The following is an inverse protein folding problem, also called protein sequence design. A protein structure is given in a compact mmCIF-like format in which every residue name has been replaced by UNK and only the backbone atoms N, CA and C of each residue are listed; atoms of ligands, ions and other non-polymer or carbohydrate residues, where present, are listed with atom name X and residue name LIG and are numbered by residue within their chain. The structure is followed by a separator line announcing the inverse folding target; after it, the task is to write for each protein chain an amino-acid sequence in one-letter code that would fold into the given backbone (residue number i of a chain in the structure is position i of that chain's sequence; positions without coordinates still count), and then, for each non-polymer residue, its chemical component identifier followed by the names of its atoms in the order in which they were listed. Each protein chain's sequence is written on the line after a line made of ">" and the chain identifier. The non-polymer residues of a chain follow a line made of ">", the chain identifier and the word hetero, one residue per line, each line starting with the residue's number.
data_IF_318036115930
#
_entry.id   IF_318036115930
#
_cell.length_a   1.000
_cell.length_b   1.000
_cell.length_c   1.000
_cell.angle_alpha   90.00
_cell.angle_beta   90.00
_cell.angle_gamma   90.00
#
_symmetry.space_group_name_H-M   'P 1'
#
loop_
_entity.id
_entity.type
_entity.pdbx_description
1 polymer ?
#
# COMPACT_ATOMS: atom_id res chain seq x y z
N UNK A 1 29.26 -17.61 13.13
CA UNK A 1 28.29 -16.70 13.84
C UNK A 1 27.53 -16.22 13.17
N UNK A 2 26.53 -16.23 12.16
CA UNK A 2 25.97 -14.94 11.43
C UNK A 2 24.87 -14.31 12.20
N UNK A 3 25.38 -13.22 12.16
CA UNK A 3 24.58 -11.86 12.29
C UNK A 3 23.21 -11.67 11.77
N UNK A 4 21.94 -11.48 12.41
CA UNK A 4 20.95 -11.10 11.62
C UNK A 4 20.99 -10.17 11.39
N UNK A 5 20.45 -9.40 10.45
CA UNK A 5 20.33 -8.07 9.72
C UNK A 5 19.97 -7.00 10.68
N UNK A 6 21.29 -6.11 11.08
CA UNK A 6 21.08 -5.19 12.30
C UNK A 6 19.71 -4.50 12.25
N UNK A 7 19.34 -4.10 13.28
CA UNK A 7 18.46 -2.93 13.18
C UNK A 7 18.99 -1.12 12.64
N UNK A 8 20.51 -1.33 12.92
CA UNK A 8 20.91 -0.11 11.81
C UNK A 8 20.98 -0.25 10.54
N UNK A 9 21.35 -1.27 9.70
CA UNK A 9 21.17 -1.65 8.48
C UNK A 9 19.32 -1.45 7.87
N UNK A 10 18.50 -2.00 8.79
CA UNK A 10 16.75 -1.54 8.22
C UNK A 10 17.12 -0.18 8.52
N UNK A 11 17.47 0.76 9.53
CA UNK A 11 17.26 1.71 9.24
C UNK A 11 18.09 2.97 8.72
N UNK A 12 19.06 2.59 8.47
CA UNK A 12 19.74 2.82 6.71
C UNK A 12 18.93 2.63 5.88
N UNK A 13 18.51 1.81 5.07
CA UNK A 13 17.32 1.53 4.08
C UNK A 13 16.43 2.44 4.84
N UNK A 14 15.87 2.76 5.57
CA UNK A 14 14.85 3.48 5.74
C UNK A 14 14.86 4.98 5.39
N UNK A 15 15.86 5.54 5.90
CA UNK A 15 16.51 7.12 6.10
C UNK A 15 17.06 7.05 4.19
N UNK A 16 17.15 6.11 3.60
CA UNK A 16 17.82 6.19 2.04
C UNK A 16 16.28 6.66 1.40
N UNK A 17 14.94 5.43 1.36
CA UNK A 17 13.69 5.64 1.24
C UNK A 17 13.54 6.88 1.76
N UNK A 18 13.31 7.61 3.15
CA UNK A 18 13.03 8.79 3.35
C UNK A 18 13.34 10.01 2.37
N UNK A 19 14.54 9.69 1.96
CA UNK A 19 15.61 10.97 1.26
C UNK A 19 15.11 10.68 -0.05
N UNK A 20 15.19 9.89 -0.90
CA UNK A 20 14.23 9.52 -2.34
C UNK A 20 12.92 9.92 -2.35
N UNK A 21 12.10 9.83 -1.37
CA UNK A 21 10.57 10.26 -1.61
C UNK A 21 10.56 11.44 -1.19
N UNK A 22 11.17 12.34 -0.17
CA UNK A 22 11.84 13.72 0.27
C UNK A 22 12.14 14.19 -0.78
N UNK A 23 13.24 13.99 -1.79
CA UNK A 23 14.02 14.47 -3.05
C UNK A 23 12.67 14.32 -3.92
N UNK A 24 11.90 13.12 -4.16
CA UNK A 24 11.14 13.16 -5.57
C UNK A 24 10.13 14.27 -5.56
N UNK A 25 9.44 14.26 -4.48
CA UNK A 25 8.22 14.82 -3.71
C UNK A 25 8.40 15.93 -3.86
N UNK A 26 9.30 16.50 -2.91
CA UNK A 26 9.22 18.50 -2.86
C UNK A 26 9.68 19.25 -4.09
N UNK A 27 10.60 18.83 -5.26
CA UNK A 27 10.64 19.17 -6.39
C UNK A 27 9.76 18.89 -7.64
N UNK A 28 8.65 17.70 -7.11
CA UNK A 28 7.67 17.83 -8.12
C UNK A 28 6.46 18.79 -8.42
N UNK A 29 6.55 19.45 -7.12
CA UNK A 29 5.80 20.94 -7.10
C UNK A 29 5.47 22.00 -7.91
N UNK A 30 5.93 21.68 -9.32
CA UNK A 30 5.40 22.92 -10.52
C UNK A 30 4.70 22.37 -11.42
N UNK A 31 4.09 21.59 -11.83
CA UNK A 31 3.15 20.92 -12.76
C UNK A 31 1.87 21.29 -12.96
N UNK A 32 1.66 22.10 -11.50
CA UNK A 32 0.37 22.60 -11.50
C UNK A 32 0.05 24.85 -11.56
N UNK A 33 1.16 24.97 -12.48
CA UNK A 33 1.10 26.38 -12.35
C UNK A 33 1.42 26.27 -14.66
N UNK A 34 1.67 25.24 -15.14
CA UNK A 34 1.62 25.07 -16.42
C UNK A 34 2.82 25.71 -17.21
N UNK A 35 3.99 26.06 -16.77
CA UNK A 35 5.49 26.09 -16.88
C UNK A 35 6.35 25.06 -16.66
N UNK A 36 6.19 23.81 -17.63
CA UNK A 36 6.99 22.39 -17.75
C UNK A 36 8.33 22.76 -17.57
N UNK A 37 8.64 23.84 -16.50
CA UNK A 37 9.99 23.86 -16.66
C UNK A 37 11.59 22.69 -16.47
N UNK A 38 11.73 22.29 -17.73
CA UNK A 38 12.90 21.80 -18.12
C UNK A 38 13.24 20.35 -17.18
N UNK A 39 11.80 19.19 -17.79
CA UNK A 39 12.81 18.25 -17.93
C UNK A 39 13.80 17.70 -19.38
N UNK A 40 14.46 18.84 -18.94
CA UNK A 40 15.78 18.28 -20.82
C UNK A 40 17.03 18.26 -20.06
N UNK A 41 16.94 17.36 -20.61
CA UNK A 41 19.16 17.06 -20.43
C UNK A 41 20.13 18.53 -20.47
N UNK A 42 19.35 19.73 -21.18
CA UNK A 42 20.20 21.13 -21.15
C UNK A 42 19.48 21.78 -19.91
N UNK A 43 18.37 21.84 -19.18
CA UNK A 43 18.13 22.32 -17.91
C UNK A 43 19.16 22.18 -16.75
N UNK A 44 19.75 23.47 -16.60
CA UNK A 44 20.63 23.51 -14.67
C UNK A 44 19.77 22.96 -13.59
N UNK A 45 18.32 22.88 -13.73
CA UNK A 45 17.17 22.16 -13.04
C UNK A 45 17.70 21.15 -12.68
N UNK A 46 17.65 20.40 -13.83
CA UNK A 46 17.94 18.58 -13.50
C UNK A 46 19.12 18.42 -12.07
N UNK A 47 19.75 19.17 -12.91
CA UNK A 47 21.58 18.66 -12.22
C UNK A 47 21.28 19.29 -10.98
N UNK A 48 20.77 20.46 -10.49
CA UNK A 48 20.36 20.84 -8.82
C UNK A 48 19.78 19.62 -8.39
N UNK A 49 18.06 19.61 -8.89
CA UNK A 49 17.82 18.78 -7.93
C UNK A 49 18.10 16.89 -7.99
N UNK A 50 18.89 16.88 -8.62
CA UNK A 50 19.57 15.68 -8.70
C UNK A 50 21.12 15.59 -7.44
N UNK A 51 21.43 16.89 -7.38
CA UNK A 51 22.87 16.98 -6.15
C UNK A 51 21.76 17.96 -4.55
N UNK A 52 20.40 17.99 -4.64
CA UNK A 52 19.43 18.25 -3.53
C UNK A 52 19.30 16.46 -3.57
N UNK A 53 18.69 15.58 -4.12
CA UNK A 53 18.73 14.32 -3.69
C UNK A 53 19.89 13.85 -3.30
N UNK A 54 21.32 13.62 -4.10
CA UNK A 54 22.21 13.07 -3.32
C UNK A 54 22.45 13.59 -2.38
N UNK A 55 22.43 14.56 -2.13
CA UNK A 55 23.28 15.99 -0.59
C UNK A 55 22.81 15.06 0.50
N UNK A 56 20.68 15.26 0.20
CA UNK A 56 19.80 14.77 1.25
C UNK A 56 20.03 12.87 2.09
N UNK A 57 20.34 12.24 0.84
CA UNK A 57 20.72 10.93 1.03
C UNK A 57 21.74 10.68 1.69
N UNK A 58 22.31 11.32 1.43
CA UNK A 58 23.86 11.30 1.99
C UNK A 58 24.04 12.02 3.93
N UNK A 59 23.37 12.89 3.92
CA UNK A 59 23.22 13.30 4.99
C UNK A 59 22.11 12.91 6.02
N UNK A 60 21.30 12.25 5.37
CA UNK A 60 20.34 11.19 5.96
C UNK A 60 21.38 9.77 6.30
N UNK A 61 21.78 9.04 5.50
CA UNK A 61 22.31 7.91 5.56
C UNK A 61 23.40 8.15 6.86
N UNK A 62 24.03 9.35 6.98
CA UNK A 62 25.18 9.87 8.12
C UNK A 62 26.25 8.70 8.13
N UNK A 63 26.50 8.51 6.62
CA UNK A 63 27.99 7.18 6.36
C UNK A 63 28.84 8.24 5.75
N UNK A 64 29.60 8.83 6.85
CA UNK A 64 30.75 10.10 5.86
C UNK A 64 32.02 9.46 5.68
N UNK A 65 31.93 7.88 5.39
CA UNK A 65 32.78 7.28 4.63
C UNK A 65 32.50 6.59 3.15
N UNK A 66 31.35 6.81 3.17
CA UNK A 66 30.11 6.55 1.93
C UNK A 66 30.03 7.41 0.91
N UNK A 67 31.69 8.27 0.48
CA UNK A 67 31.52 9.72 -0.79
C UNK A 67 31.16 9.22 -1.69
N UNK A 68 31.28 7.76 -2.22
CA UNK A 68 30.11 7.43 -3.87
C UNK A 68 28.55 7.52 -3.43
N UNK A 69 28.52 6.81 -2.17
CA UNK A 69 26.60 7.21 -2.17
C UNK A 69 26.12 8.55 -3.11
N UNK A 70 27.08 9.97 -2.15
CA UNK A 70 25.90 11.16 -3.42
C UNK A 70 25.84 10.85 -4.59
N UNK A 71 27.14 10.45 -5.41
CA UNK A 71 27.32 10.78 -6.39
C UNK A 71 26.56 9.41 -6.79
N UNK A 72 26.29 8.45 -6.82
CA UNK A 72 25.55 7.27 -7.18
C UNK A 72 23.97 8.18 -7.22
N UNK A 73 23.66 7.82 -6.23
CA UNK A 73 22.15 9.02 -6.11
C UNK A 73 21.92 10.15 -7.08
N UNK A 74 23.22 10.80 -6.97
CA UNK A 74 22.79 12.16 -8.35
C UNK A 74 22.73 11.58 -9.62
N UNK A 75 23.31 10.76 -10.22
CA UNK A 75 23.61 10.22 -11.36
C UNK A 75 22.14 9.26 -11.68
N UNK A 76 21.08 8.57 -10.43
CA UNK A 76 20.57 7.58 -10.88
C UNK A 76 18.95 8.99 -10.69
N UNK A 77 19.21 9.93 -10.26
CA UNK A 77 17.90 10.87 -10.47
C UNK A 77 18.25 11.98 -11.33
N UNK A 78 19.19 12.26 -11.99
CA UNK A 78 19.26 13.23 -13.41
C UNK A 78 18.96 12.03 -14.26
N UNK A 79 19.68 10.41 -14.53
CA UNK A 79 19.34 9.81 -15.27
C UNK A 79 17.57 9.39 -15.22
N UNK A 80 17.27 9.45 -14.46
CA UNK A 80 15.87 8.90 -14.74
C UNK A 80 14.76 9.97 -14.79
N UNK A 81 15.14 11.40 -14.22
CA UNK A 81 14.17 12.81 -14.57
C UNK A 81 14.51 13.08 -15.89
N UNK A 82 15.54 12.77 -16.65
CA UNK A 82 16.16 13.16 -18.29
C UNK A 82 15.77 12.03 -19.11
N UNK A 83 15.80 10.83 -18.42
CA UNK A 83 14.58 9.72 -19.52
C UNK A 83 13.67 9.58 -19.06
N UNK A 84 12.87 10.28 -18.53
CA UNK A 84 11.25 10.36 -18.67
C UNK A 84 10.75 11.89 -19.60
N UNK A 85 10.50 10.86 -20.25
CA UNK A 85 9.88 11.93 -21.29
C UNK A 85 8.27 12.71 -21.22
N UNK A 86 8.57 14.35 -21.54
CA UNK A 86 7.11 14.81 -20.97
C UNK A 86 5.96 14.73 -21.20
N UNK A 87 5.63 13.55 -22.06
CA UNK A 87 4.46 13.37 -22.79
C UNK A 87 4.00 11.63 -22.94
N UNK A 88 4.77 10.79 -22.10
CA UNK A 88 4.18 9.79 -21.77
C UNK A 88 3.32 9.76 -20.84
N UNK A 89 2.31 9.57 -20.64
CA UNK A 89 1.08 9.50 -19.86
C UNK A 89 0.79 8.01 -19.45
N UNK A 90 1.83 6.84 -19.74
CA UNK A 90 1.93 5.51 -19.92
C UNK A 90 2.02 5.32 -18.08
N UNK A 91 1.13 4.75 -17.34
CA UNK A 91 1.23 4.54 -16.30
C UNK A 91 2.05 3.46 -15.35
N UNK A 92 2.61 2.44 -17.12
CA UNK A 92 3.39 1.56 -16.65
C UNK A 92 5.22 1.98 -17.02
N UNK A 93 4.69 3.08 -17.77
CA UNK A 93 6.73 3.70 -18.04
C UNK A 93 6.92 4.29 -16.43
N UNK A 94 5.83 5.09 -15.73
CA UNK A 94 6.07 5.86 -14.60
C UNK A 94 6.42 4.17 -13.21
N UNK A 95 5.42 3.66 -13.56
CA UNK A 95 5.79 2.35 -12.73
C UNK A 95 7.19 1.73 -12.82
N UNK A 96 7.76 1.85 -13.87
CA UNK A 96 9.05 0.91 -14.46
C UNK A 96 9.89 1.51 -13.51
N UNK A 97 9.87 2.86 -13.69
CA UNK A 97 10.94 4.09 -13.51
C UNK A 97 10.99 4.28 -11.94
N UNK A 98 9.82 4.42 -11.56
CA UNK A 98 10.05 4.12 -9.91
C UNK A 98 10.66 2.73 -9.49
N UNK A 99 10.41 1.88 -9.81
CA UNK A 99 10.65 0.25 -9.86
C UNK A 99 12.20 -0.05 -9.78
N UNK A 100 12.52 0.81 -11.37
CA UNK A 100 14.48 0.79 -11.35
C UNK A 100 15.20 1.62 -10.14
N UNK A 101 14.61 2.76 -9.99
CA UNK A 101 15.49 3.27 -8.66
C UNK A 101 15.28 2.72 -7.53
N UNK A 102 14.09 2.54 -7.28
CA UNK A 102 14.30 1.07 -6.22
C UNK A 102 15.15 0.39 -5.72
N UNK A 103 15.59 0.05 -7.19
CA UNK A 103 16.53 -1.14 -7.43
C UNK A 103 18.11 -0.14 -7.14
N UNK A 104 18.29 0.60 -7.85
CA UNK A 104 19.38 1.24 -7.19
C UNK A 104 19.53 1.31 -6.26
N UNK A 105 18.45 2.15 -5.10
CA UNK A 105 18.18 2.52 -3.68
C UNK A 105 18.80 1.45 -3.07
N UNK A 106 18.31 -0.01 -3.40
CA UNK A 106 18.63 -1.39 -2.51
C UNK A 106 19.64 -1.62 -3.27
N UNK A 107 20.40 -1.46 -4.20
CA UNK A 107 21.82 -1.76 -4.28
C UNK A 107 22.63 -0.81 -3.59
N UNK A 108 22.89 0.04 -3.43
CA UNK A 108 23.23 1.37 -2.46
C UNK A 108 23.16 0.58 -1.16
N UNK A 109 21.78 0.86 -0.96
CA UNK A 109 21.70 -0.42 1.09
C UNK A 109 22.50 -1.71 1.11
N UNK A 110 22.80 -2.38 -0.01
CA UNK A 110 23.29 -3.57 -0.28
C UNK A 110 24.58 -3.72 0.24
N UNK A 111 25.76 -2.87 -0.84
CA UNK A 111 26.70 -2.12 -0.58
C UNK A 111 26.99 -1.47 0.60
N UNK A 112 26.30 -1.01 1.30
CA UNK A 112 26.21 -0.17 2.90
C UNK A 112 26.45 -0.77 3.67
N UNK A 113 25.79 -1.93 3.90
CA UNK A 113 25.26 -3.06 5.06
C UNK A 113 26.87 -3.27 5.61
N UNK A 114 26.78 -3.58 6.75
CA UNK A 114 28.31 -4.02 7.41
C UNK A 114 28.43 -5.84 7.68
N UNK A 115 27.77 -6.03 7.40
CA UNK A 115 27.09 -8.10 7.60
C UNK A 115 27.38 -8.75 5.79
N UNK A 116 27.15 -9.91 5.85
CA UNK A 116 27.31 -10.14 4.97
C UNK A 116 26.46 -10.66 3.49
N UNK A 117 26.23 -10.20 2.23
CA UNK A 117 24.95 -10.16 1.51
C UNK A 117 23.83 -11.46 1.65
N UNK A 118 24.49 -12.29 2.45
CA UNK A 118 23.77 -13.78 3.08
C UNK A 118 22.76 -13.61 3.93
N UNK A 119 22.93 -12.67 4.47
CA UNK A 119 22.12 -12.92 5.96
C UNK A 119 21.03 -12.18 5.27
N UNK A 120 20.71 -11.08 4.06
CA UNK A 120 19.48 -10.88 3.41
C UNK A 120 19.06 -11.91 3.15
N UNK A 121 19.42 -12.82 2.27
CA UNK A 121 18.48 -13.93 2.06
C UNK A 121 17.95 -15.00 3.28
N UNK A 122 19.12 -14.89 4.60
CA UNK A 122 18.18 -15.58 5.39
C UNK A 122 16.96 -14.53 6.48
N UNK A 123 17.05 -13.61 6.46
CA UNK A 123 15.94 -12.62 6.98
C UNK A 123 14.74 -12.75 6.28
N UNK A 124 15.02 -12.69 4.56
CA UNK A 124 14.14 -13.29 3.99
C UNK A 124 13.20 -14.62 4.05
N UNK A 125 13.96 -15.58 4.20
CA UNK A 125 13.47 -16.66 4.20
C UNK A 125 13.15 -17.45 5.64
N UNK A 126 13.24 -16.28 6.87
CA UNK A 126 12.58 -16.38 8.21
C UNK A 126 11.63 -15.64 7.71
N UNK A 127 11.56 -14.84 7.41
CA UNK A 127 9.73 -14.08 7.62
C UNK A 127 9.06 -14.60 6.05
N UNK A 128 9.79 -15.18 5.38
CA UNK A 128 8.67 -15.76 4.42
C UNK A 128 8.35 -17.08 4.88
N UNK A 129 9.14 -17.53 5.90
CA UNK A 129 8.84 -18.96 6.24
C UNK A 129 7.49 -18.97 7.69
N UNK A 130 7.18 -17.62 7.74
CA UNK A 130 6.28 -16.87 9.02
C UNK A 130 5.24 -17.62 8.41
N UNK A 131 4.65 -18.56 9.04
CA UNK A 131 2.73 -18.54 8.58
C UNK A 131 2.07 -17.60 8.99
N UNK A 132 2.41 -16.31 9.81
CA UNK A 132 1.43 -15.24 9.97
C UNK A 132 1.64 -14.39 8.69
N UNK A 133 2.68 -14.54 8.20
CA UNK A 133 2.69 -13.40 7.51
C UNK A 133 2.14 -13.73 5.98
N UNK A 134 1.79 -15.28 5.50
CA UNK A 134 1.26 -15.35 4.70
C UNK A 134 -0.56 -15.99 5.08
N UNK A 135 -0.65 -15.90 6.05
CA UNK A 135 -2.20 -15.83 6.59
C UNK A 135 -2.18 -14.38 6.26
N UNK A 136 -1.82 -13.19 6.52
CA UNK A 136 -2.34 -12.08 6.59
C UNK A 136 -2.13 -11.91 4.65
N UNK A 137 -1.15 -11.98 4.19
CA UNK A 137 -1.40 -12.07 2.59
C UNK A 137 -2.36 -12.60 2.28
N UNK A 138 -2.48 -13.82 2.73
CA UNK A 138 -4.28 -15.02 1.90
C UNK A 138 -5.14 -13.63 2.08
N UNK A 139 -5.17 -13.35 2.99
CA UNK A 139 -6.49 -12.72 3.87
C UNK A 139 -6.81 -11.47 3.00
N UNK A 140 -5.76 -10.99 3.21
CA UNK A 140 -5.98 -9.55 1.38
C UNK A 140 -5.98 -9.83 0.27
N UNK A 141 -5.76 -11.56 -0.33
CA UNK A 141 -6.02 -11.53 -1.59
C UNK A 141 -7.90 -12.42 -1.56
N UNK A 142 -7.98 -12.62 -0.62
CA UNK A 142 -8.95 -13.48 -0.34
C UNK A 142 -10.09 -11.87 -0.09
N UNK A 143 -9.61 -11.27 0.32
CA UNK A 143 -11.13 -10.00 0.28
C UNK A 143 -11.11 -8.97 -0.71
N UNK A 144 -9.80 -9.29 -1.74
CA UNK A 144 -9.92 -8.16 -2.55
C UNK A 144 -10.72 -9.16 -4.11
N UNK A 145 -10.39 -10.07 -4.13
CA UNK A 145 -10.78 -11.07 -5.23
C UNK A 145 -11.72 -12.28 -5.19
N UNK A 146 -11.33 -12.89 -4.22
CA UNK A 146 -12.72 -13.76 -4.29
C UNK A 146 -13.99 -12.98 -3.58
N UNK A 147 -13.92 -12.42 -2.39
CA UNK A 147 -15.04 -11.54 -2.03
C UNK A 147 -15.60 -10.63 -3.21
N UNK A 148 -15.02 -9.91 -3.70
CA UNK A 148 -15.30 -9.22 -4.83
C UNK A 148 -16.45 -9.80 -5.84
N UNK A 149 -15.60 -10.84 -6.41
CA UNK A 149 -16.30 -11.60 -7.44
C UNK A 149 -17.40 -12.46 -7.02
N UNK A 150 -17.67 -12.62 -6.14
CA UNK A 150 -19.06 -13.40 -5.22
C UNK A 150 -20.15 -12.03 -4.75
N UNK A 151 -19.14 -11.09 -4.27
CA UNK A 151 -20.51 -9.95 -4.11
C UNK A 151 -21.07 -9.80 -5.40
N UNK A 152 -20.14 -9.23 -6.50
CA UNK A 152 -20.77 -9.25 -8.03
C UNK A 152 -21.34 -9.71 -8.56
N UNK A 153 -21.61 -11.53 -8.41
CA UNK A 153 -22.75 -12.71 -8.73
C UNK A 153 -23.53 -12.45 -7.67
N UNK A 154 -23.66 -12.01 -6.36
CA UNK A 154 -25.01 -12.02 -5.40
C UNK A 154 -25.77 -10.86 -5.89
N UNK A 155 -24.93 -9.72 -5.95
CA UNK A 155 -26.01 -8.39 -6.15
C UNK A 155 -25.95 -8.53 -8.03
N UNK A 156 -25.55 -9.05 -8.48
CA UNK A 156 -26.20 -9.38 -9.87
C UNK A 156 -27.77 -8.71 -10.58
N UNK A 157 -28.75 -9.62 -9.80
CA UNK A 157 -29.97 -9.63 -9.85
C UNK A 157 -30.82 -7.58 -9.69
N UNK A 158 -30.25 -7.36 -8.58
CA UNK A 158 -30.18 -5.75 -8.45
C UNK A 158 -29.79 -5.13 -9.17
N UNK A 159 -28.41 -5.05 -9.65
CA UNK A 159 -27.76 -4.68 -10.78
C UNK A 159 -28.40 -4.23 -12.58
N UNK A 160 -28.68 -5.48 -12.57
CA UNK A 160 -29.93 -5.62 -13.67
C UNK A 160 -31.03 -5.07 -14.07
N UNK A 161 -31.22 -4.87 -12.74
CA UNK A 161 -32.69 -3.68 -12.64
C UNK A 161 -32.35 -2.69 -12.51
N UNK A 162 -31.34 -1.93 -11.98
CA UNK A 162 -31.22 -0.73 -12.29
C UNK A 162 -30.60 -0.23 -13.44
N UNK A 163 -29.52 -1.13 -14.28
CA UNK A 163 -29.16 -0.94 -16.03
C UNK A 163 -30.52 -0.78 -16.87
N UNK A 164 -31.52 -1.13 -16.18
CA UNK A 164 -32.69 -1.48 -17.64
C UNK A 164 -33.20 -0.51 -17.33
N UNK A 165 -33.26 0.30 -15.81
CA UNK A 165 -33.92 1.80 -16.12
C UNK A 165 -33.03 3.21 -15.72
N UNK A 166 -31.40 2.71 -15.82
CA UNK A 166 -30.78 3.98 -16.27
C UNK A 166 -30.23 3.40 -17.51
N UNK A 167 -30.09 4.84 -18.02
CA UNK A 167 -29.27 4.49 -19.21
C UNK A 167 -27.49 4.96 -18.98
N UNK A 168 -27.21 5.52 -17.68
CA UNK A 168 -26.04 5.77 -16.87
C UNK A 168 -25.25 4.92 -17.33
N UNK A 169 -24.00 5.09 -18.31
CA UNK A 169 -22.96 4.46 -17.89
C UNK A 169 -22.24 5.10 -17.04
N UNK A 170 -22.19 5.04 -15.51
CA UNK A 170 -21.52 5.30 -14.37
C UNK A 170 -20.21 4.92 -14.66
N UNK A 171 -19.43 5.13 -13.93
CA UNK A 171 -17.86 5.03 -13.91
C UNK A 171 -17.70 3.53 -13.07
N UNK A 172 -18.24 2.73 -13.76
CA UNK A 172 -17.64 1.20 -13.40
C UNK A 172 -16.68 0.94 -12.48
N UNK A 173 -15.36 1.57 -13.31
CA UNK A 173 -13.79 1.30 -12.81
C UNK A 173 -14.19 1.98 -11.32
N UNK A 174 -14.64 2.83 -10.81
CA UNK A 174 -14.49 3.53 -9.51
C UNK A 174 -15.26 2.55 -9.05
N UNK A 175 -16.70 2.40 -8.74
CA UNK A 175 -17.27 1.86 -7.80
C UNK A 175 -16.30 0.48 -7.47
N UNK A 176 -15.70 -0.07 -8.58
CA UNK A 176 -14.91 -1.26 -8.36
C UNK A 176 -13.85 -1.26 -7.49
N UNK A 177 -13.20 0.14 -7.33
CA UNK A 177 -12.28 0.27 -6.55
C UNK A 177 -12.68 1.01 -5.15
N UNK A 178 -13.36 1.59 -5.15
CA UNK A 178 -13.94 2.18 -3.89
C UNK A 178 -13.86 0.79 -2.74
N UNK A 179 -15.40 -0.19 -3.40
CA UNK A 179 -15.38 -1.27 -2.52
C UNK A 179 -13.90 -2.25 -2.68
N UNK A 180 -12.82 -1.90 -3.23
CA UNK A 180 -11.33 -2.73 -2.71
C UNK A 180 -11.23 -2.12 -1.21
N UNK A 181 -10.65 -0.71 -1.90
CA UNK A 181 -10.35 -0.30 -0.61
C UNK A 181 -11.03 -0.12 0.71
N UNK A 182 -12.31 0.13 0.78
CA UNK A 182 -13.50 -0.40 2.19
C UNK A 182 -13.41 -1.60 2.67
N UNK A 183 -13.15 -2.62 1.92
CA UNK A 183 -12.96 -3.90 2.34
C UNK A 183 -11.11 -4.28 3.29
N UNK A 184 -10.54 -3.33 2.45
CA UNK A 184 -8.90 -3.33 2.75
C UNK A 184 -8.90 -2.65 4.49
N UNK A 185 -10.05 -1.69 4.52
CA UNK A 185 -10.18 -0.67 5.48
C UNK A 185 -10.63 -1.64 6.50
N UNK A 186 -11.75 -2.64 6.09
CA UNK A 186 -12.26 -3.36 7.55
C UNK A 186 -11.75 -4.31 7.65
N UNK A 187 -10.90 -5.05 6.66
CA UNK A 187 -10.15 -6.14 7.13
C UNK A 187 -8.95 -5.59 7.98
N UNK A 188 -8.19 -4.23 7.90
CA UNK A 188 -7.23 -3.60 8.60
C UNK A 188 -7.61 -3.00 10.17
N UNK A 189 -8.74 -2.54 10.14
CA UNK A 189 -9.75 -2.45 11.48
C UNK A 189 -9.60 -3.87 12.22
N UNK A 190 -10.26 -4.59 11.79
CA UNK A 190 -10.45 -6.09 12.21
C UNK A 190 -9.45 -6.26 12.86
N UNK A 191 -8.04 -6.56 12.25
CA UNK A 191 -7.06 -7.00 12.64
C UNK A 191 -6.12 -6.19 13.62
N UNK A 192 -6.49 -4.97 13.56
CA UNK A 192 -6.35 -3.75 14.74
C UNK A 192 -7.03 -3.76 15.98
N UNK A 193 -8.23 -4.66 15.94
CA UNK A 193 -9.03 -4.63 17.18
C UNK A 193 -10.09 -3.22 17.04
N UNK A 194 -9.67 -2.82 15.92
CA UNK A 194 -10.42 -0.97 16.23
C UNK A 194 -12.06 -1.24 15.42
N UNK A 195 -12.76 -1.71 16.29
CA UNK A 195 -14.30 -2.22 15.50
C UNK A 195 -14.96 -0.39 15.29
N UNK A 196 -14.34 0.41 16.16
CA UNK A 196 -15.20 1.34 16.18
C UNK A 196 -14.88 2.33 14.95
N UNK A 197 -14.14 1.85 13.96
CA UNK A 197 -13.17 2.68 13.01
C UNK A 197 -14.02 2.39 11.54
N UNK A 198 -14.61 0.93 11.91
CA UNK A 198 -15.73 0.37 10.82
C UNK A 198 -17.11 1.21 11.59
N UNK A 199 -17.07 1.10 12.52
CA UNK A 199 -18.39 2.48 12.56
C UNK A 199 -19.14 3.60 12.01
N UNK A 200 -17.23 4.16 12.27
CA UNK A 200 -17.28 5.48 11.76
C UNK A 200 -17.52 5.48 9.83
N UNK A 201 -16.99 4.28 8.97
CA UNK A 201 -16.92 4.12 7.45
C UNK A 201 -18.24 4.44 7.43
N UNK A 202 -19.10 3.16 7.91
CA UNK A 202 -20.35 2.80 7.76
C UNK A 202 -21.22 4.19 7.66
N UNK A 203 -21.09 4.61 8.92
CA UNK A 203 -21.52 6.06 9.07
C UNK A 203 -21.16 7.06 8.10
N UNK A 204 -20.36 7.89 7.47
CA UNK A 204 -20.06 8.27 6.74
C UNK A 204 -20.41 8.26 5.00
N UNK A 205 -20.17 6.86 4.92
CA UNK A 205 -20.86 6.01 3.96
C UNK A 205 -22.25 6.73 3.76
N UNK A 206 -23.31 6.27 4.77
CA UNK A 206 -24.54 6.54 4.70
C UNK A 206 -24.71 8.08 4.77
N UNK A 207 -24.09 8.86 5.40
CA UNK A 207 -24.21 10.24 5.28
C UNK A 207 -24.12 10.65 3.73
N UNK A 208 -23.17 10.26 2.75
CA UNK A 208 -22.74 10.52 1.68
C UNK A 208 -24.11 10.59 0.74
N UNK A 209 -24.88 9.34 0.85
CA UNK A 209 -25.52 8.41 0.04
C UNK A 209 -27.59 9.16 0.80
N UNK A 210 -27.34 9.67 1.72
CA UNK A 210 -28.79 10.57 2.27
C UNK A 210 -28.73 11.46 1.08
N UNK A 211 -27.77 12.07 0.71
CA UNK A 211 -28.72 13.47 -0.16
C UNK A 211 -28.79 12.87 -1.96
N UNK A 212 -28.61 11.43 -2.22
CA UNK A 212 -28.92 11.08 -3.59
C UNK A 212 -30.12 10.80 -3.56
N UNK A 213 -30.91 9.69 -2.65
CA UNK A 213 -32.21 9.26 -1.86
C UNK A 213 -33.66 10.13 -2.26
N UNK A 214 -32.96 11.38 -2.55
CA UNK A 214 -34.10 12.25 -2.20
C UNK A 214 -35.07 12.76 -3.50
N UNK A 215 -34.21 11.99 -5.08
CA UNK A 215 -34.70 11.94 -6.12
C UNK A 215 -35.43 10.87 -6.38
N UNK A 216 -36.56 10.70 -7.06
CA UNK A 216 -37.27 9.70 -7.13
C UNK A 216 -37.02 8.90 -8.36
N UNK A 217 -35.88 9.24 -9.12
CA UNK A 217 -35.16 8.51 -10.42
C UNK A 217 -34.09 7.27 -10.21
N UNK A 218 -33.64 7.41 -8.33
CA UNK A 218 -32.56 6.64 -8.58
C UNK A 218 -32.58 6.05 -7.28
N UNK A 219 -34.07 5.38 -6.58
CA UNK A 219 -34.06 4.68 -5.61
C UNK A 219 -33.52 3.52 -6.07
N UNK A 220 -34.52 2.83 -6.78
CA UNK A 220 -33.53 1.21 -7.27
C UNK A 220 -31.38 1.30 -7.03
N UNK A 221 -31.14 2.50 -7.72
CA UNK A 221 -29.20 2.37 -7.33
C UNK A 221 -28.66 2.25 -6.05
N UNK A 222 -29.62 3.56 -5.20
CA UNK A 222 -29.63 3.38 -3.77
C UNK A 222 -29.55 2.59 -3.21
N UNK A 223 -30.70 1.19 -3.18
CA UNK A 223 -30.70 0.24 -2.63
C UNK A 223 -29.57 -1.26 -3.03
N UNK A 224 -29.67 -1.33 -4.37
CA UNK A 224 -28.42 -1.95 -5.07
C UNK A 224 -26.82 -1.38 -4.43
N UNK A 225 -26.53 -0.42 -4.30
CA UNK A 225 -25.26 0.22 -3.54
C UNK A 225 -25.53 -0.07 -1.74
N UNK A 226 -26.65 -0.14 -1.22
CA UNK A 226 -26.62 -0.18 0.29
C UNK A 226 -26.03 -2.18 0.38
N UNK A 227 -26.63 -2.76 -0.60
CA UNK A 227 -27.17 -4.15 -0.16
C UNK A 227 -25.81 -4.70 -0.02
N UNK A 228 -24.78 -4.13 -1.68
CA UNK A 228 -23.60 -4.77 -1.99
C UNK A 228 -22.82 -4.54 -0.89
N UNK A 229 -23.08 -3.03 -0.57
CA UNK A 229 -21.93 -2.68 0.76
C UNK A 229 -22.14 -3.80 2.16
N UNK A 230 -23.29 -3.35 2.63
CA UNK A 230 -23.91 -4.59 3.58
C UNK A 230 -22.88 -5.84 3.51
N UNK A 231 -23.34 -6.28 2.56
CA UNK A 231 -23.12 -7.80 2.27
C UNK A 231 -21.19 -7.57 2.09
N UNK A 232 -20.65 -6.75 1.95
CA UNK A 232 -19.04 -6.43 1.43
C UNK A 232 -18.75 -6.44 2.43
N UNK A 233 -19.41 -5.22 3.59
CA UNK A 233 -18.64 -5.12 5.26
C UNK A 233 -18.56 -6.71 6.07
N UNK A 234 -19.91 -7.19 6.10
CA UNK A 234 -20.25 -8.75 6.32
C UNK A 234 -19.36 -9.54 6.05
N UNK A 235 -18.90 -10.07 4.79
CA UNK A 235 -17.67 -10.51 4.31
C UNK A 235 -16.37 -10.10 5.08
N UNK A 236 -15.99 -8.76 4.88
CA UNK A 236 -14.23 -8.46 5.45
C UNK A 236 -14.50 -8.56 6.99
N UNK A 237 -15.58 -8.63 7.72
CA UNK A 237 -15.75 -8.88 9.03
C UNK A 237 -15.11 -10.18 9.23
N UNK A 238 -16.17 -10.83 9.14
CA UNK A 238 -16.04 -12.65 8.71
C UNK A 238 -14.27 -12.69 8.59
N UNK A 239 -14.18 -12.63 7.50
CA UNK A 239 -12.22 -12.58 7.20
C UNK A 239 -11.80 -12.55 8.15
N UNK A 240 -11.76 -11.16 8.35
CA UNK A 240 -11.12 -10.44 9.51
C UNK A 240 -10.96 -11.59 10.52
N UNK A 241 -12.26 -11.66 11.30
CA UNK A 241 -12.17 -12.69 12.30
C UNK A 241 -11.60 -14.09 12.27
N UNK A 242 -11.92 -14.69 11.02
CA UNK A 242 -11.39 -15.68 11.01
C UNK A 242 -9.66 -15.82 10.78
N UNK A 243 -9.25 -14.80 10.27
CA UNK A 243 -7.84 -14.39 10.18
C UNK A 243 -7.40 -14.21 11.15
N UNK A 244 -7.65 -13.39 11.96
CA UNK A 244 -7.29 -13.01 13.30
C UNK A 244 -7.65 -14.49 14.17
N UNK A 245 -8.27 -15.56 14.24
CA UNK A 245 -8.47 -16.59 14.96
C UNK A 245 -7.35 -17.70 14.42
N UNK A 246 -7.04 -17.21 13.10
CA UNK A 246 -5.89 -17.99 12.62
C UNK A 246 -4.42 -18.08 13.36
N UNK A 247 -4.30 -16.41 13.31
CA UNK A 247 -3.00 -15.72 13.79
C UNK A 247 -2.68 -16.00 15.28
N UNK A 248 -4.15 -16.29 16.19
CA UNK A 248 -3.38 -16.98 17.31
C UNK A 248 -3.64 -18.20 17.40
N UNK A 249 -4.27 -19.38 16.54
CA UNK A 249 -4.22 -20.39 16.58
C UNK A 249 -2.14 -20.64 16.94
N UNK A 250 -1.51 -21.88 18.07
CA UNK A 250 -0.96 -21.96 17.78
C UNK A 250 -0.30 -23.07 16.81
N UNK A 251 0.01 -22.91 15.58
CA UNK A 251 0.62 -23.69 14.51
C UNK A 251 2.04 -24.35 14.72
N UNK A 252 2.42 -24.32 16.03
CA UNK A 252 3.76 -24.90 16.43
C UNK A 252 3.55 -25.23 17.51
N UNK A 253 3.83 -27.05 18.21
CA UNK A 253 3.40 -27.14 19.78
C UNK A 253 4.71 -26.39 20.23
N UNK A 254 4.28 -25.20 21.18
CA UNK A 254 5.41 -25.16 22.76
C UNK A 254 5.49 -26.11 23.45
N UNK A 255 7.10 -26.73 23.18
CA UNK A 255 7.88 -27.56 24.03
C UNK A 255 8.64 -26.59 24.52
N UNK A 256 7.78 -25.99 25.44
CA UNK A 256 8.37 -25.92 26.60
C UNK A 256 8.30 -24.55 27.35
N UNK A 257 6.96 -24.43 28.52
CA UNK A 257 6.94 -23.55 29.70
C UNK A 257 6.09 -22.92 29.41
N UNK A 258 4.79 -22.82 29.90
CA UNK A 258 3.83 -22.68 31.07
C UNK A 258 4.69 -20.52 31.60
N UNK A 259 3.24 -19.95 30.95
CA UNK A 259 3.01 -19.29 31.76
C UNK A 259 1.68 -18.49 31.20
N UNK A 260 0.52 -18.47 32.25
CA UNK A 260 -0.69 -18.25 31.85
C UNK A 260 -1.25 -17.62 30.77
N UNK A 261 -1.54 -17.65 29.51
CA UNK A 261 -2.61 -16.67 28.71
C UNK A 261 -3.81 -16.74 28.96
N UNK A 262 -4.44 -16.22 29.51
CA UNK A 262 -6.02 -15.48 29.69
C UNK A 262 -7.13 -16.10 28.61
N UNK A 263 -7.32 -16.78 27.98
CA UNK A 263 -8.32 -17.32 27.12
C UNK A 263 -9.67 -16.23 27.41
N UNK A 264 -9.97 -15.34 28.13
CA UNK A 264 -11.11 -14.90 28.81
C UNK A 264 -11.57 -13.53 28.09
N UNK A 265 -10.53 -12.74 27.22
CA UNK A 265 -10.97 -11.63 26.71
C UNK A 265 -11.87 -11.38 25.28
N UNK A 266 -12.23 -12.52 24.20
CA UNK A 266 -12.67 -12.67 23.80
C UNK A 266 -14.10 -11.92 23.42
N UNK A 267 -14.82 -11.30 24.36
CA UNK A 267 -15.71 -11.14 24.24
C UNK A 267 -16.02 -9.96 24.92
N UNK A 268 -15.37 -9.38 25.50
CA UNK A 268 -15.82 -8.09 26.48
C UNK A 268 -15.82 -6.76 25.24
N UNK A 269 -16.59 -6.58 25.35
CA UNK A 269 -17.74 -5.48 24.61
C UNK A 269 -17.29 -4.26 25.61
#
# INVERSE_FOLDING_TARGET
>A
MHCPLNHDDVSLLLRLVIAYVVADFSFQRNSLTGSQFCKTWRSGWLYMHGAFAGALAYTLAGLWSAIWLPFIIFIAHVLRDGLTSPQEDTNRLFLLDHLGYLIILLGCWILLIRGDPSEIAIFLFSHTSDVRFWTIILSYLLVIWPAGTLIGRITKPWRNEVIKETSSHGLEKAGLWIGRLERILILTFVLLKHFEAIGLLIAAKSILRFGETRTSNHRKEAEYILIGTMISFVIAIILGICTSWMLQYPLVPEHSKSDNVDYYDLFEI
#
